data_IF_843683458767
#
_entry.id   IF_843683458767
#
_cell.length_a   1.000
_cell.length_b   1.000
_cell.length_c   1.000
_cell.angle_alpha   90.00
_cell.angle_beta   90.00
_cell.angle_gamma   90.00
#
_symmetry.space_group_name_H-M   'P 1'
#
loop_
_entity.id
_entity.type
_entity.pdbx_description
1 polymer ?
#
# COMPACT_ATOMS: atom_id res chain seq x y z
N UNK A 1 -8.73 16.53 26.20
CA UNK A 1 -7.33 16.04 25.88
C UNK A 1 -7.63 14.60 26.68
N UNK A 2 -6.90 13.67 25.88
CA UNK A 2 -6.58 12.07 25.14
C UNK A 2 -5.96 12.00 26.58
N UNK A 3 -5.52 12.94 27.28
CA UNK A 3 -4.43 12.57 28.58
C UNK A 3 -4.84 11.25 29.45
N UNK A 4 -6.38 10.84 29.80
CA UNK A 4 -6.75 10.84 30.88
C UNK A 4 -6.40 9.09 30.17
N UNK A 5 -6.91 8.30 28.82
CA UNK A 5 -6.56 7.10 28.46
C UNK A 5 -5.43 6.92 27.90
N UNK A 6 -4.47 7.82 28.17
CA UNK A 6 -3.42 7.64 27.47
C UNK A 6 -1.98 7.23 28.84
N UNK A 7 -2.80 7.59 30.24
CA UNK A 7 -2.56 7.74 31.54
C UNK A 7 -2.83 6.15 32.02
N UNK A 8 -3.80 6.15 31.82
CA UNK A 8 -4.35 4.55 31.92
C UNK A 8 -3.84 3.44 31.32
N UNK A 9 -3.13 3.23 29.99
CA UNK A 9 -2.55 2.52 29.10
C UNK A 9 -0.97 2.73 29.72
N UNK A 10 -0.77 3.50 30.61
CA UNK A 10 0.86 3.66 30.81
C UNK A 10 1.91 4.56 30.06
N UNK A 11 1.28 5.34 28.97
CA UNK A 11 1.61 6.39 28.32
C UNK A 11 2.92 7.17 28.99
N UNK A 12 4.55 7.63 28.71
CA UNK A 12 5.10 6.82 27.99
C UNK A 12 5.38 5.72 27.69
N UNK A 13 5.55 4.97 28.97
CA UNK A 13 5.90 3.81 29.02
C UNK A 13 5.98 2.72 28.03
N UNK A 14 4.63 2.42 28.11
CA UNK A 14 4.09 1.60 27.32
C UNK A 14 4.30 2.16 25.53
N UNK A 15 4.57 3.16 25.39
CA UNK A 15 4.87 3.38 23.69
C UNK A 15 5.21 2.33 22.65
N UNK A 16 5.47 2.02 22.00
CA UNK A 16 5.62 1.07 21.10
C UNK A 16 6.45 2.03 19.60
N UNK A 17 5.30 3.02 18.80
CA UNK A 17 5.53 3.54 18.11
C UNK A 17 4.42 4.70 18.17
N UNK A 18 4.53 5.53 18.05
CA UNK A 18 4.07 7.22 17.55
C UNK A 18 4.28 7.54 15.97
N UNK A 19 2.78 7.60 15.78
CA UNK A 19 2.59 7.20 14.10
C UNK A 19 2.10 9.11 14.15
N UNK A 20 1.62 9.65 12.54
CA UNK A 20 1.48 11.30 12.82
C UNK A 20 0.34 11.49 13.84
N UNK A 21 -0.82 10.90 13.62
CA UNK A 21 -2.08 11.14 14.35
C UNK A 21 -2.72 9.82 15.61
N UNK A 22 -1.67 8.74 15.30
CA UNK A 22 -1.66 7.65 16.08
C UNK A 22 -1.07 7.40 17.42
N UNK A 23 -0.88 7.21 18.65
CA UNK A 23 -0.52 6.16 19.71
C UNK A 23 -0.58 4.81 19.60
N UNK A 24 0.46 3.63 19.35
CA UNK A 24 0.13 2.24 19.42
C UNK A 24 1.40 1.92 21.05
N UNK A 25 0.48 1.81 21.36
CA UNK A 25 1.04 1.21 22.74
C UNK A 25 0.83 -0.05 23.09
N UNK A 26 1.65 -0.75 24.14
CA UNK A 26 1.23 -2.20 24.86
C UNK A 26 0.57 -2.04 25.73
N UNK A 27 -0.46 -2.77 25.67
CA UNK A 27 -1.76 -2.59 26.86
C UNK A 27 -0.57 -3.22 27.86
N UNK A 28 -0.88 -2.41 29.03
CA UNK A 28 -0.07 -3.18 30.34
C UNK A 28 -0.87 -4.47 30.79
N UNK A 29 -2.14 -4.38 30.69
CA UNK A 29 -2.79 -5.79 30.86
C UNK A 29 -2.70 -6.64 29.46
N UNK A 30 -2.33 -7.88 29.42
CA UNK A 30 -2.62 -8.63 28.55
C UNK A 30 -3.39 -9.64 28.38
N UNK A 31 -4.64 -9.77 27.85
CA UNK A 31 -5.16 -10.57 27.29
C UNK A 31 -4.98 -12.00 26.82
N UNK A 32 -4.30 -11.37 25.68
CA UNK A 32 -3.31 -12.94 24.85
C UNK A 32 -2.52 -11.91 24.73
N UNK A 33 -0.84 -13.09 24.85
CA UNK A 33 0.26 -12.13 24.21
C UNK A 33 0.23 -11.49 23.00
N UNK A 34 0.80 -10.18 23.19
CA UNK A 34 0.52 -9.03 22.09
C UNK A 34 -0.44 -8.01 21.94
N UNK A 35 -1.34 -7.80 23.27
CA UNK A 35 -2.18 -6.93 23.00
C UNK A 35 -1.70 -5.63 23.20
N UNK A 36 -2.24 -4.79 22.63
CA UNK A 36 -1.85 -3.35 21.83
C UNK A 36 -3.03 -2.06 22.31
N UNK A 37 -3.10 -1.20 22.02
CA UNK A 37 -3.71 -0.08 22.44
C UNK A 37 -3.66 0.76 21.15
N UNK A 38 -4.41 0.65 20.29
CA UNK A 38 -4.30 2.27 19.73
C UNK A 38 -5.01 3.59 19.52
N UNK A 39 -4.55 4.69 20.07
CA UNK A 39 -4.95 5.81 20.88
C UNK A 39 -4.80 6.55 19.40
N UNK A 40 -6.14 7.53 19.71
CA UNK A 40 -5.45 8.90 18.23
C UNK A 40 -5.28 10.18 18.97
N UNK A 41 -4.61 10.71 18.48
CA UNK A 41 -4.08 11.90 19.07
C UNK A 41 -4.79 13.08 18.82
N UNK A 42 -6.10 12.85 18.27
CA UNK A 42 -6.96 14.04 17.54
C UNK A 42 -7.89 14.54 18.96
N UNK A 43 -8.35 15.47 19.65
CA UNK A 43 -9.15 15.72 20.75
C UNK A 43 -10.98 15.54 20.08
N UNK A 44 -11.13 14.01 19.49
CA UNK A 44 -11.91 13.88 19.29
C UNK A 44 -12.74 12.58 20.54
N UNK A 45 -14.44 12.76 20.19
CA UNK A 45 -15.11 11.40 21.05
C UNK A 45 -15.94 10.95 20.16
N UNK A 46 -16.01 10.93 19.17
CA UNK A 46 -16.63 10.15 17.97
C UNK A 46 -15.72 9.53 17.20
N UNK A 47 -15.74 8.02 16.67
CA UNK A 47 -15.07 7.55 15.52
C UNK A 47 -15.31 8.73 14.44
N UNK A 48 -16.57 8.77 13.87
CA UNK A 48 -16.69 10.20 12.73
C UNK A 48 -15.93 11.26 12.86
N UNK A 49 -15.30 11.70 13.78
CA UNK A 49 -14.72 12.99 14.37
C UNK A 49 -13.53 13.23 13.65
N UNK A 50 -12.52 11.82 13.68
CA UNK A 50 -11.36 11.66 13.33
C UNK A 50 -10.86 12.70 11.90
N UNK A 51 -9.57 12.98 11.60
CA UNK A 51 -9.62 13.12 10.57
C UNK A 51 -9.47 12.16 9.22
N UNK A 52 -9.87 12.51 7.83
CA UNK A 52 -9.62 11.90 7.04
C UNK A 52 -7.91 10.82 6.76
N UNK A 53 -7.20 12.23 7.24
CA UNK A 53 -5.79 11.74 7.27
C UNK A 53 -5.42 11.01 8.37
N UNK A 54 -5.85 10.86 9.60
CA UNK A 54 -6.04 9.89 10.99
C UNK A 54 -7.07 8.55 10.22
N UNK A 55 -7.71 8.33 9.82
CA UNK A 55 -9.01 7.57 9.05
C UNK A 55 -7.76 7.13 7.88
N UNK A 56 -6.76 7.49 7.12
CA UNK A 56 -6.09 6.79 6.47
C UNK A 56 -4.58 6.01 7.30
N UNK A 57 -4.17 7.23 7.77
CA UNK A 57 -3.12 6.62 8.82
C UNK A 57 -3.39 5.06 9.44
N UNK A 58 -4.67 5.14 10.05
CA UNK A 58 -5.10 3.62 10.30
C UNK A 58 -4.76 2.60 9.89
N UNK A 59 -5.51 2.48 8.56
CA UNK A 59 -5.91 1.13 7.62
C UNK A 59 -3.99 1.02 7.43
N UNK A 60 -2.93 2.09 7.27
CA UNK A 60 -1.50 1.33 7.66
C UNK A 60 -0.80 1.10 8.75
N UNK A 61 -1.36 1.46 9.75
CA UNK A 61 -0.97 1.07 11.77
C UNK A 61 -1.68 -0.28 11.38
N UNK A 62 -2.88 -1.18 11.38
CA UNK A 62 -3.82 -2.00 11.03
C UNK A 62 -2.73 -3.03 9.76
N UNK A 63 -2.12 -2.40 9.22
CA UNK A 63 -1.46 -3.30 7.91
C UNK A 63 0.07 -3.55 9.00
N UNK A 64 0.51 -2.51 9.48
CA UNK A 64 2.18 -3.05 10.17
C UNK A 64 2.19 -4.05 11.57
N UNK A 65 0.97 -3.62 12.30
CA UNK A 65 0.03 -4.75 13.28
C UNK A 65 -0.21 -6.08 13.09
N UNK A 66 -0.47 -6.27 12.01
CA UNK A 66 -1.07 -7.52 11.05
C UNK A 66 0.16 -8.38 11.02
N UNK A 67 1.34 -7.43 10.41
CA UNK A 67 2.71 -8.17 9.97
C UNK A 67 3.23 -8.37 10.83
N UNK A 68 3.61 -7.29 12.01
CA UNK A 68 4.25 -7.74 13.21
C UNK A 68 3.90 -9.07 13.75
N UNK A 69 2.55 -9.04 14.29
CA UNK A 69 1.86 -9.85 15.23
C UNK A 69 1.97 -11.51 14.85
N UNK A 70 1.88 -11.37 13.31
CA UNK A 70 1.95 -12.55 12.48
C UNK A 70 3.13 -13.35 12.42
N UNK A 71 3.95 -11.98 11.99
CA UNK A 71 5.61 -12.57 12.15
C UNK A 71 6.09 -13.17 13.65
N UNK A 72 6.04 -12.45 14.24
CA UNK A 72 6.33 -12.41 15.76
C UNK A 72 6.10 -13.62 16.88
N UNK A 73 4.54 -13.71 16.68
CA UNK A 73 3.79 -14.64 17.31
C UNK A 73 3.07 -15.55 16.57
N UNK A 74 3.01 -15.81 15.34
CA UNK A 74 2.58 -16.39 14.74
C UNK A 74 0.69 -16.67 14.34
N UNK A 75 -0.29 -15.45 15.24
CA UNK A 75 -1.24 -15.40 15.70
C UNK A 75 -2.18 -15.83 14.02
N UNK A 76 -3.51 -16.18 14.49
CA UNK A 76 -4.58 -16.69 13.34
C UNK A 76 -5.02 -15.59 13.17
N UNK A 77 -5.45 -14.56 14.58
CA UNK A 77 -6.29 -13.49 13.78
C UNK A 77 -6.35 -12.42 14.77
N UNK A 78 -6.64 -11.15 14.24
CA UNK A 78 -6.69 -10.26 15.07
C UNK A 78 -8.06 -8.95 15.44
N UNK A 79 -8.50 -9.30 16.68
CA UNK A 79 -9.46 -8.77 16.90
C UNK A 79 -9.40 -6.89 17.09
N UNK A 80 -10.24 -6.15 16.36
CA UNK A 80 -10.22 -4.57 16.55
C UNK A 80 -11.12 -4.25 17.23
N UNK A 81 -11.65 -4.18 18.82
CA UNK A 81 -12.26 -3.64 19.93
C UNK A 81 -12.12 -2.12 19.86
N UNK A 82 -13.91 -1.56 19.36
CA UNK A 82 -13.73 -0.20 19.63
C UNK A 82 -14.73 0.11 20.71
N UNK A 83 -14.18 -0.08 22.04
CA UNK A 83 -15.38 0.21 22.91
C UNK A 83 -15.59 1.31 23.70
N UNK A 84 -14.79 2.41 24.30
CA UNK A 84 -15.21 3.76 24.00
C UNK A 84 -16.26 4.02 25.33
N UNK A 85 -16.48 2.86 26.26
CA UNK A 85 -17.31 3.13 27.42
C UNK A 85 -17.39 4.03 28.72
N UNK A 86 -15.94 3.82 29.17
CA UNK A 86 -15.10 4.52 29.62
C UNK A 86 -14.21 5.59 29.60
N UNK A 87 -13.78 5.57 28.32
CA UNK A 87 -13.04 6.28 28.06
C UNK A 87 -13.40 7.09 26.74
N UNK A 88 -13.19 8.20 26.87
CA UNK A 88 -14.00 9.36 25.49
C UNK A 88 -12.80 9.54 24.61
N UNK A 89 -11.81 9.37 24.67
CA UNK A 89 -11.04 9.17 23.47
C UNK A 89 -11.02 8.40 22.64
N UNK A 90 -11.17 8.46 21.04
CA UNK A 90 -10.96 7.00 20.56
C UNK A 90 -9.69 6.40 20.52
N UNK A 91 -10.01 5.27 20.71
CA UNK A 91 -9.02 4.33 20.80
C UNK A 91 -9.83 2.94 20.44
N UNK A 92 -8.63 2.10 20.17
CA UNK A 92 -9.01 0.67 20.08
C UNK A 92 -8.27 -0.34 20.47
N UNK A 93 -8.85 -1.43 21.47
CA UNK A 93 -7.77 -2.40 21.51
C UNK A 93 -7.40 -3.67 20.52
N UNK A 94 -6.46 -4.26 20.13
CA UNK A 94 -6.23 -4.83 19.45
C UNK A 94 -5.31 -6.21 20.31
N UNK A 95 -6.26 -7.40 19.97
CA UNK A 95 -6.33 -8.29 20.26
C UNK A 95 -5.67 -9.38 19.29
N UNK A 96 -4.69 -9.95 19.59
CA UNK A 96 -3.94 -11.24 18.49
C UNK A 96 -4.98 -12.53 19.53
N UNK A 97 -5.12 -13.26 18.58
CA UNK A 97 -5.91 -14.13 18.74
C UNK A 97 -5.09 -16.05 18.44
N UNK A 98 -5.21 -16.82 18.93
CA UNK A 98 -4.30 -18.10 18.44
C UNK A 98 -4.99 -19.36 18.97
N UNK A 99 -4.92 -20.10 17.69
CA UNK A 99 -5.80 -21.58 17.83
C UNK A 99 -4.72 -22.28 18.52
N UNK A 100 -3.62 -21.95 18.36
CA UNK A 100 -2.16 -22.93 18.61
C UNK A 100 -1.66 -22.47 19.75
N UNK A 101 -0.87 -22.95 21.05
CA UNK A 101 0.08 -22.23 21.94
C UNK A 101 0.96 -21.43 21.04
N UNK A 102 1.15 -20.36 21.52
CA UNK A 102 2.53 -19.18 21.09
C UNK A 102 3.67 -19.12 21.84
N UNK A 103 4.45 -19.07 21.66
CA UNK A 103 6.00 -18.99 22.37
C UNK A 103 6.33 -17.98 22.38
N UNK A 104 7.08 -17.08 23.95
CA UNK A 104 7.79 -15.83 23.62
C UNK A 104 8.61 -15.96 24.79
N UNK A 105 10.10 -15.91 24.58
CA UNK A 105 11.10 -16.13 25.77
C UNK A 105 10.99 -17.36 26.19
N UNK A 106 10.87 -18.46 25.70
CA UNK A 106 10.64 -20.08 26.00
C UNK A 106 9.74 -20.19 26.97
N UNK A 107 8.63 -19.07 27.50
CA UNK A 107 6.80 -19.39 27.54
C UNK A 107 6.55 -19.63 26.46
N UNK A 108 5.08 -20.84 26.85
CA UNK A 108 4.44 -20.73 26.16
C UNK A 108 3.02 -20.37 26.55
N UNK A 109 2.13 -19.78 25.72
CA UNK A 109 0.77 -18.58 25.80
C UNK A 109 -0.19 -19.48 25.33
N UNK A 110 -1.04 -19.90 25.56
CA UNK A 110 -2.83 -20.44 24.66
C UNK A 110 -3.87 -19.01 25.30
N UNK A 111 -4.09 -18.99 23.88
CA UNK A 111 -5.34 -18.33 23.75
C UNK A 111 -6.97 -18.81 24.68
N UNK A 112 -6.77 -19.24 26.13
CA UNK A 112 -8.25 -19.94 26.12
C UNK A 112 -9.53 -19.69 25.59
N UNK A 113 -10.13 -18.19 25.27
CA UNK A 113 -11.30 -18.35 24.73
C UNK A 113 -11.10 -18.74 23.14
N UNK A 114 -10.46 -19.36 22.57
CA UNK A 114 -10.26 -19.21 20.73
C UNK A 114 -11.34 -20.65 20.89
N UNK A 115 -12.09 -20.61 19.94
CA UNK A 115 -12.27 -19.41 19.17
C UNK A 115 -13.36 -18.51 19.20
N UNK A 116 -13.86 -18.26 20.46
CA UNK A 116 -15.02 -17.34 21.22
C UNK A 116 -14.53 -16.01 20.90
N UNK A 117 -15.52 -15.27 21.39
CA UNK A 117 -15.00 -13.56 21.26
C UNK A 117 -14.08 -13.73 22.66
N UNK A 118 -12.78 -12.75 21.92
CA UNK A 118 -11.78 -12.43 23.35
C UNK A 118 -12.13 -11.57 24.37
N UNK A 119 -11.95 -12.47 25.44
CA UNK A 119 -12.34 -11.97 27.23
C UNK A 119 -11.10 -10.83 27.62
N UNK A 120 -11.28 -9.32 27.94
CA UNK A 120 -10.69 -8.32 28.47
C UNK A 120 -10.23 -8.52 29.80
N UNK A 121 -10.82 -9.09 30.53
CA UNK A 121 -10.71 -9.79 31.85
C UNK A 121 -9.97 -10.92 32.27
N UNK A 122 -9.77 -11.80 31.18
CA UNK A 122 -8.71 -12.91 31.70
C UNK A 122 -7.16 -12.58 31.06
N UNK A 123 -6.33 -12.29 32.28
CA UNK A 123 -5.36 -11.41 31.99
C UNK A 123 -3.85 -12.34 31.85
N UNK A 124 -3.25 -12.40 31.20
CA UNK A 124 -1.69 -13.23 31.55
C UNK A 124 -0.82 -12.96 32.12
N UNK A 125 -0.63 -13.25 33.22
CA UNK A 125 0.48 -13.10 34.06
C UNK A 125 1.51 -13.19 34.19
N UNK A 126 2.11 -12.02 33.57
CA UNK A 126 3.38 -11.23 33.24
C UNK A 126 3.90 -10.39 34.33
N UNK A 127 5.62 -10.70 34.49
CA UNK A 127 6.59 -10.09 35.53
C UNK A 127 6.35 -8.67 34.31
N UNK A 128 7.37 -8.07 35.60
CA UNK A 128 7.50 -6.70 34.39
C UNK A 128 8.99 -6.85 33.84
N UNK A 129 10.01 -7.77 34.25
CA UNK A 129 10.73 -8.09 33.07
C UNK A 129 10.60 -8.39 31.98
N UNK A 130 9.71 -9.54 31.81
CA UNK A 130 8.88 -9.96 30.71
C UNK A 130 8.31 -8.78 29.87
N UNK A 131 7.07 -8.66 30.74
CA UNK A 131 6.83 -7.05 30.26
C UNK A 131 7.60 -5.84 29.36
N UNK A 132 8.92 -5.86 29.97
CA UNK A 132 9.94 -5.05 29.17
C UNK A 132 10.34 -5.38 28.23
N UNK A 133 10.83 -6.78 27.88
CA UNK A 133 11.13 -7.73 27.10
C UNK A 133 10.12 -7.77 26.03
N UNK A 134 9.05 -7.89 26.11
CA UNK A 134 8.10 -8.03 24.97
C UNK A 134 8.11 -6.62 24.69
N UNK A 135 7.39 -5.64 25.19
CA UNK A 135 8.02 -4.01 24.48
C UNK A 135 9.05 -3.75 23.82
N UNK A 136 10.29 -4.15 24.60
CA UNK A 136 11.68 -4.10 23.71
C UNK A 136 11.53 -4.66 22.28
N UNK A 137 11.03 -6.03 22.46
CA UNK A 137 10.68 -6.49 21.15
C UNK A 137 9.55 -6.19 20.03
N UNK A 138 9.00 -5.62 20.57
CA UNK A 138 8.24 -4.98 19.65
C UNK A 138 8.16 -3.53 19.15
N UNK A 139 8.96 -2.97 20.21
CA UNK A 139 9.54 -1.56 19.89
C UNK A 139 10.70 -2.03 18.31
N UNK A 140 11.44 -3.04 18.50
CA UNK A 140 12.12 -3.17 17.36
C UNK A 140 11.87 -3.85 16.40
N UNK A 141 10.83 -4.56 16.27
CA UNK A 141 9.93 -5.18 15.02
C UNK A 141 8.76 -3.98 14.17
N UNK A 142 8.31 -2.96 15.22
CA UNK A 142 7.83 -2.20 14.30
C UNK A 142 8.98 -0.99 13.88
N UNK A 143 10.34 -0.89 14.63
CA UNK A 143 11.28 -0.09 13.73
C UNK A 143 11.70 -0.91 12.78
N UNK A 144 11.98 -2.25 12.88
CA UNK A 144 12.18 -2.89 11.71
C UNK A 144 11.64 -2.57 10.49
N UNK A 145 10.22 -3.13 10.56
CA UNK A 145 8.97 -2.21 9.92
C UNK A 145 9.49 -0.98 9.17
N UNK A 146 10.06 0.01 9.74
CA UNK A 146 10.33 1.23 9.31
C UNK A 146 11.78 0.91 8.40
N UNK A 147 12.06 0.12 8.60
CA UNK A 147 13.46 -0.48 7.59
C UNK A 147 13.22 -1.35 6.71
N UNK A 148 12.00 -1.96 6.45
CA UNK A 148 11.11 -2.45 5.31
C UNK A 148 10.19 -2.08 4.63
N UNK A 149 9.66 -0.84 5.37
CA UNK A 149 8.77 0.27 4.95
C UNK A 149 9.18 1.45 5.21
N UNK A 150 10.47 2.03 5.15
CA UNK A 150 11.23 2.56 4.18
C UNK A 150 11.41 2.08 3.24
N UNK A 151 10.94 2.19 1.67
CA UNK A 151 10.83 1.85 0.51
C UNK A 151 12.13 1.23 0.65
N UNK A 152 12.29 -0.35 0.49
CA UNK A 152 13.06 -1.27 -0.18
C UNK A 152 13.16 -1.08 -1.80
N UNK A 153 12.78 0.22 -2.13
CA UNK A 153 13.40 0.43 -3.25
C UNK A 153 15.11 0.80 -2.73
N UNK A 154 16.16 1.08 -3.36
CA UNK A 154 17.21 1.45 -3.64
C UNK A 154 17.00 1.93 -5.10
N UNK A 155 15.73 2.39 -5.66
CA UNK A 155 15.20 2.43 -6.38
C UNK A 155 15.32 4.62 -6.32
N UNK A 156 15.20 4.79 -7.98
CA UNK A 156 15.04 6.40 -8.11
C UNK A 156 13.89 7.30 -7.61
N UNK A 157 12.79 6.66 -7.69
CA UNK A 157 11.25 6.77 -7.55
C UNK A 157 10.30 5.89 -6.36
N UNK A 158 9.51 6.99 -6.14
CA UNK A 158 8.67 6.42 -5.18
C UNK A 158 7.10 5.95 -6.48
N UNK A 159 6.73 6.83 -6.92
CA UNK A 159 5.42 6.53 -7.22
C UNK A 159 5.52 7.06 -9.12
N UNK A 160 5.93 5.75 -10.42
CA UNK A 160 6.53 5.87 -11.82
C UNK A 160 4.97 5.90 -12.46
N UNK A 161 4.92 6.90 -13.44
CA UNK A 161 3.67 6.87 -14.06
C UNK A 161 4.31 6.59 -16.39
N UNK A 162 3.57 5.70 -16.72
CA UNK A 162 4.00 5.73 -18.38
C UNK A 162 2.58 5.10 -18.47
N UNK A 163 2.13 5.55 -20.01
CA UNK A 163 1.35 5.71 -20.59
C UNK A 163 1.16 5.55 -22.13
N UNK A 164 0.09 4.23 -22.57
CA UNK A 164 0.35 4.09 -24.30
C UNK A 164 -1.10 3.81 -24.83
N UNK A 165 -0.90 3.33 -25.97
CA UNK A 165 -1.89 2.62 -26.73
C UNK A 165 -1.61 0.98 -26.54
N UNK A 166 -0.69 0.68 -26.00
CA UNK A 166 -0.38 -0.94 -25.78
C UNK A 166 -1.11 -2.49 -26.89
N UNK A 167 -1.20 -1.54 -27.62
CA UNK A 167 -1.85 -2.16 -28.96
C UNK A 167 -1.14 -3.41 -29.48
N UNK A 168 -1.52 -4.42 -30.01
CA UNK A 168 -0.95 -5.39 -30.07
C UNK A 168 0.40 -5.67 -28.94
N UNK A 169 0.46 -6.25 -27.50
CA UNK A 169 1.26 -6.43 -26.93
C UNK A 169 2.15 -6.80 -27.33
N UNK A 170 3.90 -6.84 -26.93
CA UNK A 170 5.05 -7.23 -27.37
C UNK A 170 6.19 -6.69 -26.54
N UNK A 171 6.92 -7.76 -26.63
CA UNK A 171 8.36 -7.47 -25.81
C UNK A 171 9.08 -5.56 -25.60
N UNK A 172 8.59 -4.97 -26.55
CA UNK A 172 8.82 -3.11 -26.19
C UNK A 172 7.92 -2.84 -25.23
N UNK A 173 7.09 -3.01 -25.69
CA UNK A 173 5.94 -2.54 -24.38
C UNK A 173 6.49 -3.57 -22.57
N UNK A 174 6.82 -4.78 -22.57
CA UNK A 174 7.12 -5.52 -21.37
C UNK A 174 8.41 -4.76 -20.88
N UNK A 175 9.44 -4.29 -22.12
CA UNK A 175 10.65 -3.93 -21.10
C UNK A 175 10.09 -2.58 -20.96
N UNK A 176 9.55 -1.52 -21.40
CA UNK A 176 9.15 -0.18 -20.92
C UNK A 176 8.59 -0.15 -19.32
N UNK A 177 7.52 -1.31 -19.07
CA UNK A 177 6.99 -1.44 -18.28
C UNK A 177 8.27 -2.15 -16.66
N UNK A 178 8.81 -3.46 -17.41
CA UNK A 178 9.76 -3.53 -16.80
C UNK A 178 11.12 -2.98 -16.11
N UNK A 179 11.63 -2.22 -16.87
CA UNK A 179 12.67 -1.28 -16.99
C UNK A 179 11.71 0.29 -15.69
N UNK A 180 11.17 0.69 -16.13
CA UNK A 180 10.48 1.57 -15.27
C UNK A 180 9.71 1.13 -13.94
N UNK A 181 9.32 -0.41 -13.77
CA UNK A 181 9.60 -0.94 -12.61
C UNK A 181 10.40 -1.30 -11.57
N UNK A 182 11.74 -1.44 -12.60
CA UNK A 182 13.17 -1.38 -11.71
C UNK A 182 13.33 -0.32 -11.16
N UNK A 183 12.71 1.52 -11.48
CA UNK A 183 13.34 2.41 -11.26
C UNK A 183 12.19 3.01 -10.24
N UNK A 184 11.36 2.07 -9.49
CA UNK A 184 10.33 2.83 -8.76
C UNK A 184 9.53 1.85 -7.95
N UNK A 185 9.11 1.95 -7.06
CA UNK A 185 8.23 0.97 -5.85
C UNK A 185 6.82 0.74 -6.51
N UNK A 186 6.21 2.25 -6.88
CA UNK A 186 4.94 1.45 -7.38
C UNK A 186 4.96 2.03 -8.77
N UNK A 187 4.03 1.53 -9.75
CA UNK A 187 3.84 1.91 -11.23
C UNK A 187 2.35 1.78 -11.56
N UNK A 188 2.06 3.22 -11.80
CA UNK A 188 0.73 3.19 -12.64
C UNK A 188 0.65 3.49 -14.33
N UNK A 189 0.32 2.58 -14.71
CA UNK A 189 0.01 2.20 -16.38
C UNK A 189 -1.58 3.03 -17.11
N UNK A 190 -1.02 4.39 -18.05
CA UNK A 190 -2.41 4.74 -18.38
C UNK A 190 -2.54 4.06 -19.63
N UNK A 191 -3.50 3.51 -20.26
CA UNK A 191 -4.37 2.50 -21.33
C UNK A 191 -4.84 3.59 -21.98
N UNK A 192 -4.36 4.37 -23.07
CA UNK A 192 -5.31 5.29 -23.64
C UNK A 192 -6.39 4.55 -24.36
N UNK A 193 -8.24 5.23 -23.65
CA UNK A 193 -8.89 4.52 -24.59
C UNK A 193 -8.96 4.54 -26.19
N UNK A 194 -10.12 3.63 -26.70
CA UNK A 194 -10.33 3.34 -28.34
C UNK A 194 -10.25 5.35 -28.48
N UNK A 195 -11.24 5.40 -28.26
CA UNK A 195 -11.77 6.83 -28.70
C UNK A 195 -10.19 8.07 -28.51
N UNK A 196 -9.66 7.89 -27.46
CA UNK A 196 -8.73 8.61 -27.79
C UNK A 196 -7.36 8.75 -28.53
N UNK A 197 -7.24 7.32 -29.22
CA UNK A 197 -6.36 6.79 -30.22
C UNK A 197 -6.98 7.21 -31.36
N UNK A 198 -8.43 6.92 -31.23
CA UNK A 198 -9.02 7.59 -32.74
C UNK A 198 -8.87 8.91 -32.88
N UNK A 199 -8.92 9.70 -31.78
CA UNK A 199 -8.86 10.83 -32.19
C UNK A 199 -7.52 11.37 -32.49
N UNK A 200 -6.10 10.91 -31.48
CA UNK A 200 -4.57 10.71 -31.92
C UNK A 200 -4.32 10.36 -33.03
N UNK A 201 -4.73 9.20 -33.76
CA UNK A 201 -4.15 8.54 -34.57
C UNK A 201 -5.03 8.64 -35.85
N UNK A 202 -6.46 8.73 -35.88
CA UNK A 202 -7.03 9.12 -37.03
C UNK A 202 -7.75 7.33 -37.24
N UNK A 203 -7.21 6.48 -36.53
CA UNK A 203 -8.11 4.81 -36.78
C UNK A 203 -8.09 4.17 -35.22
N UNK A 204 -8.77 3.24 -35.17
CA UNK A 204 -8.47 2.63 -33.68
C UNK A 204 -7.61 1.71 -33.90
N UNK A 205 -7.03 1.22 -32.18
CA UNK A 205 -6.32 -0.21 -32.09
C UNK A 205 -6.48 -1.21 -32.39
N UNK A 206 -5.83 -2.22 -33.06
CA UNK A 206 -6.60 -3.62 -33.46
C UNK A 206 -7.31 -4.09 -32.22
N UNK A 207 -6.65 -4.29 -31.03
CA UNK A 207 -7.03 -4.77 -30.19
C UNK A 207 -7.94 -3.73 -29.25
N UNK A 208 -9.61 -4.22 -28.50
CA UNK A 208 -9.89 -3.05 -28.31
C UNK A 208 -9.46 -2.33 -26.61
N UNK A 209 -9.76 -1.60 -26.40
CA UNK A 209 -9.08 -0.96 -24.48
C UNK A 209 -9.69 -2.08 -24.03
N UNK A 210 -10.53 -2.97 -23.56
CA UNK A 210 -11.09 -3.67 -22.37
C UNK A 210 -9.73 -4.79 -22.52
N UNK A 211 -9.87 -5.14 -23.82
CA UNK A 211 -8.76 -6.19 -23.73
C UNK A 211 -7.19 -5.41 -23.32
N UNK A 212 -6.79 -4.98 -24.27
CA UNK A 212 -5.72 -3.86 -23.51
C UNK A 212 -5.51 -3.77 -22.09
N UNK A 213 -6.29 -3.04 -21.47
CA UNK A 213 -6.43 -3.01 -19.77
C UNK A 213 -6.05 -4.60 -18.98
N UNK A 214 -6.97 -5.30 -19.94
CA UNK A 214 -6.56 -6.57 -19.11
C UNK A 214 -5.23 -7.30 -18.99
N UNK A 215 -4.72 -7.17 -20.10
CA UNK A 215 -3.03 -7.61 -20.57
C UNK A 215 -2.54 -6.58 -19.22
N UNK A 216 -2.18 -5.44 -19.09
CA UNK A 216 -1.76 -4.70 -18.64
C UNK A 216 -2.18 -5.27 -16.67
N UNK A 217 -3.12 -5.41 -16.71
CA UNK A 217 -3.75 -5.64 -15.00
C UNK A 217 -2.81 -6.94 -14.45
N UNK A 218 -2.88 -8.07 -15.62
CA UNK A 218 -2.06 -9.33 -15.43
C UNK A 218 -0.92 -9.30 -15.35
N UNK A 219 -0.16 -7.60 -15.42
CA UNK A 219 1.86 -7.64 -15.52
C UNK A 219 1.99 -7.33 -14.28
N UNK A 220 2.60 -9.07 -13.92
CA UNK A 220 3.70 -8.24 -13.22
C UNK A 220 4.78 -7.28 -12.67
N UNK A 221 5.02 -6.44 -13.82
CA UNK A 221 5.35 -4.92 -13.35
C UNK A 221 4.51 -3.97 -12.98
N UNK A 222 3.48 -3.92 -13.36
CA UNK A 222 2.33 -2.91 -12.91
C UNK A 222 1.30 -2.81 -12.07
N UNK A 223 1.57 -2.00 -10.90
CA UNK A 223 1.01 -2.32 -9.90
C UNK A 223 -0.86 -1.69 -9.87
N UNK A 224 -0.82 -0.44 -10.85
CA UNK A 224 -2.37 -0.15 -10.92
C UNK A 224 -2.52 0.04 -12.42
N UNK A 225 -3.78 0.00 -13.10
CA UNK A 225 -3.83 0.62 -14.21
C UNK A 225 -5.08 1.51 -14.51
N UNK A 226 -4.79 2.50 -15.19
CA UNK A 226 -5.76 3.92 -15.24
C UNK A 226 -6.26 3.73 -16.86
N UNK A 227 -7.46 3.87 -17.00
CA UNK A 227 -7.75 4.33 -18.61
C UNK A 227 -7.50 6.07 -18.56
N UNK A 228 -7.13 5.93 -20.07
CA UNK A 228 -6.62 7.26 -20.27
C UNK A 228 -7.55 7.51 -21.08
N UNK A 229 -8.50 8.51 -20.47
CA UNK A 229 -9.24 9.18 -21.02
C UNK A 229 -9.14 10.56 -22.11
N UNK A 230 -7.77 11.52 -21.45
CA UNK A 230 -7.77 12.42 -22.53
C UNK A 230 -5.86 12.73 -22.65
N UNK A 231 -5.47 13.68 -22.72
CA UNK A 231 -4.24 13.85 -23.10
C UNK A 231 -3.37 14.83 -21.52
N UNK A 232 -4.37 14.78 -20.58
CA UNK A 232 -3.30 16.13 -19.94
C UNK A 232 -2.91 15.05 -18.56
N UNK A 233 -1.37 15.22 -18.74
CA UNK A 233 -0.65 14.46 -18.37
C UNK A 233 -0.80 15.09 -16.93
N UNK A 234 -0.30 16.42 -16.36
CA UNK A 234 -0.14 17.24 -14.87
C UNK A 234 -1.03 16.52 -14.23
N UNK A 235 -2.26 16.67 -14.64
CA UNK A 235 -3.37 16.34 -14.08
C UNK A 235 -3.33 14.66 -13.36
N UNK A 236 -2.64 13.98 -14.01
CA UNK A 236 -2.52 12.61 -13.83
C UNK A 236 -1.03 12.83 -12.50
N UNK A 237 -0.32 13.75 -12.34
CA UNK A 237 1.08 14.07 -11.75
C UNK A 237 0.35 14.34 -10.78
N UNK A 238 -0.64 15.01 -10.35
CA UNK A 238 -1.31 15.80 -8.95
C UNK A 238 -2.21 14.44 -8.74
N UNK A 239 -3.19 14.17 -9.12
CA UNK A 239 -3.88 13.53 -8.58
C UNK A 239 -3.33 11.99 -8.21
N UNK A 240 -2.58 11.58 -8.55
CA UNK A 240 -1.56 10.40 -8.66
C UNK A 240 -0.11 10.44 -7.60
N UNK A 241 -0.12 11.69 -7.34
CA UNK A 241 1.01 11.98 -6.85
C UNK A 241 2.45 11.79 -7.62
N UNK A 242 2.69 11.76 -8.32
CA UNK A 242 3.64 11.04 -9.67
C UNK A 242 4.78 11.74 -9.47
N UNK A 243 6.21 11.09 -8.94
CA UNK A 243 7.68 11.48 -9.14
C UNK A 243 8.08 11.25 -10.61
N UNK A 244 7.83 10.95 -11.14
CA UNK A 244 8.18 10.79 -12.63
C UNK A 244 7.56 10.29 -13.43
N UNK A 245 8.00 10.33 -14.51
CA UNK A 245 7.33 9.87 -15.62
C UNK A 245 7.88 9.02 -16.66
N UNK A 246 7.81 7.76 -17.06
CA UNK A 246 8.86 7.05 -18.28
C UNK A 246 7.86 6.88 -19.76
N UNK A 247 9.04 7.38 -20.66
CA UNK A 247 8.98 7.08 -22.04
C UNK A 247 9.30 6.53 -22.91
N UNK A 248 9.46 6.36 -24.27
CA UNK A 248 10.36 6.02 -24.69
C UNK A 248 10.98 7.10 -25.36
N UNK A 249 12.28 6.78 -25.84
CA UNK A 249 13.30 8.68 -26.47
C UNK A 249 12.96 9.01 -27.15
N UNK A 250 12.02 8.41 -28.24
CA UNK A 250 10.68 9.38 -29.34
C UNK A 250 10.43 10.35 -28.74
N UNK A 251 10.03 10.81 -27.95
CA UNK A 251 9.44 11.64 -27.44
C UNK A 251 10.33 12.91 -26.20
N UNK A 252 11.81 12.62 -26.84
CA UNK A 252 12.63 13.29 -25.73
C UNK A 252 12.24 14.67 -26.88
N UNK A 253 11.95 15.78 -26.39
CA UNK A 253 11.85 17.34 -26.85
C UNK A 253 10.79 17.78 -27.26
N UNK A 254 9.62 16.46 -27.43
CA UNK A 254 7.91 16.16 -27.77
C UNK A 254 7.01 16.24 -26.90
N UNK A 255 7.89 15.71 -25.37
CA UNK A 255 6.70 15.30 -24.21
C UNK A 255 6.54 16.71 -24.14
N UNK A 256 4.85 16.86 -23.77
CA UNK A 256 4.32 17.64 -22.87
C UNK A 256 5.12 18.48 -21.74
N UNK A 257 5.07 19.29 -21.36
CA UNK A 257 5.56 19.51 -20.36
C UNK A 257 4.79 19.26 -18.88
N UNK A 258 5.26 18.80 -17.85
CA UNK A 258 4.84 18.23 -16.72
C UNK A 258 5.39 19.17 -15.48
N UNK A 259 5.16 19.19 -13.74
CA UNK A 259 6.03 19.79 -12.93
C UNK A 259 7.16 18.27 -12.74
N UNK A 260 6.55 17.30 -12.68
CA UNK A 260 7.49 15.86 -12.68
C UNK A 260 8.89 15.76 -13.38
N UNK A 261 10.18 14.52 -13.05
CA UNK A 261 10.83 14.58 -13.90
C UNK A 261 10.43 13.39 -14.78
N UNK A 262 11.14 13.26 -16.09
CA UNK A 262 11.00 12.73 -17.21
C UNK A 262 12.18 12.09 -17.53
N UNK A 263 11.95 10.35 -17.82
CA UNK A 263 12.87 9.10 -17.91
C UNK A 263 12.38 8.95 -19.13
N UNK A 264 13.52 8.82 -20.16
CA UNK A 264 13.51 8.27 -21.23
C UNK A 264 14.25 6.66 -21.48
N UNK A 265 13.80 5.99 -21.97
CA UNK A 265 14.36 4.81 -21.97
C UNK A 265 14.36 4.70 -24.14
N UNK A 266 15.84 3.99 -24.26
CA UNK A 266 15.91 3.34 -25.68
C UNK A 266 14.91 2.48 -26.40
N UNK A 267 14.24 2.93 -27.64
CA UNK A 267 13.67 1.79 -28.32
C UNK A 267 14.11 0.82 -28.31
N UNK A 268 13.24 -0.48 -28.13
CA UNK A 268 13.77 -1.93 -28.42
C UNK A 268 13.94 -2.36 -29.87
N UNK A 269 15.06 -2.41 -30.28
CA UNK A 269 15.22 -2.93 -31.74
C UNK A 269 14.39 -3.88 -32.72
N UNK A 270 14.06 -3.69 -33.11
CA UNK A 270 13.20 -4.75 -34.53
C UNK A 270 11.96 -5.28 -33.89
N UNK A 271 11.36 -4.44 -32.94
CA UNK A 271 10.05 -4.68 -32.43
C UNK A 271 9.21 -3.23 -32.34
N UNK A 272 8.04 -3.21 -32.90
CA UNK A 272 7.02 -2.61 -32.88
C UNK A 272 5.71 -3.08 -33.39
N UNK A 273 4.99 -2.68 -32.69
CA UNK A 273 3.25 -2.91 -33.30
C UNK A 273 3.14 -2.42 -35.08
N UNK A 274 3.88 -1.50 -35.43
CA UNK A 274 3.96 -1.87 -36.66
C UNK A 274 4.33 -2.69 -37.80
N UNK A 275 5.81 -2.69 -37.24
CA UNK A 275 6.59 -3.86 -37.93
C UNK A 275 5.16 -5.20 -37.88
N UNK A 276 5.22 -5.72 -36.76
CA UNK A 276 4.15 -6.73 -36.19
C UNK A 276 2.95 -6.69 -37.23
N UNK A 277 2.59 -5.92 -37.39
CA UNK A 277 1.11 -6.02 -38.21
C UNK A 277 1.55 -6.04 -39.95
N UNK A 278 2.55 -5.18 -40.27
CA UNK A 278 3.37 -5.87 -41.53
C UNK A 278 3.52 -7.14 -41.60
N UNK A 279 4.30 -7.58 -40.85
CA UNK A 279 4.19 -8.97 -40.94
C UNK A 279 3.53 -9.91 -40.77
N UNK A 280 1.83 -9.51 -39.89
CA UNK A 280 0.61 -10.51 -40.05
C UNK A 280 -0.26 -10.04 -40.60
N UNK A 281 0.50 -8.95 -41.71
CA UNK A 281 -0.88 -8.92 -43.17
C UNK A 281 -1.63 -8.11 -42.38
N UNK A 282 -2.15 -7.37 -41.43
CA UNK A 282 -2.72 -6.74 -40.49
C UNK A 282 -3.11 -5.51 -41.27
N UNK A 283 -4.12 -5.21 -41.61
CA UNK A 283 -4.33 -3.73 -42.17
C UNK A 283 -5.63 -3.02 -41.15
N UNK A 284 -5.08 -1.84 -40.42
CA UNK A 284 -6.10 -1.36 -40.07
C UNK A 284 -7.58 -0.80 -40.81
N UNK A 285 -8.40 -1.19 -40.11
CA UNK A 285 -9.63 -0.98 -40.77
C UNK A 285 -9.82 1.14 -40.76
N UNK A 286 -9.59 1.89 -41.87
CA UNK A 286 -9.93 3.45 -41.81
C UNK A 286 -11.23 3.37 -41.00
N UNK A 287 -11.76 4.37 -40.68
CA UNK A 287 -13.17 4.40 -40.07
C UNK A 287 -13.30 5.77 -41.04
N UNK A 288 -14.50 5.31 -41.38
CA UNK A 288 -14.95 6.17 -42.86
C UNK A 288 -15.58 7.46 -41.81
N UNK A 289 -14.72 8.12 -42.45
CA UNK A 289 -15.60 9.60 -42.05
C UNK A 289 -17.42 9.90 -42.19
#
# INVERSE_FOLDING_TARGET
MPQSTLRKFDYPQSLIKSYQHWYLLLRPDQPTLGSMVLVCKENVHQYSGISTEAANEQKQIISDVESVLNHRFDCHKVNYLMLMMVDPAVHFHIIPRYEFATEFCGKEFSDNQWPKAPSLVDELQLDAIFKAELLKTLKSDFAALESSNKPTSNKMYRRMYTSGCFDIFHQGHLNILKNTKALCDYLIVGVSTDEVIIQSKGRPPIIPFEERISILEANRYVDEVIPQIDKDKQKVVDEYQIDAISVGSDWKGKYPKVSCEMVYFDYTPNVSSTVLKQKLNITPKLVEK
#
